data_IF_201589146084
#
_entry.id   IF_201589146084
#
_cell.length_a   1.000
_cell.length_b   1.000
_cell.length_c   1.000
_cell.angle_alpha   90.00
_cell.angle_beta   90.00
_cell.angle_gamma   90.00
#
_symmetry.space_group_name_H-M   'P 1'
#
loop_
_entity.id
_entity.type
_entity.pdbx_description
1 polymer ?
#
# COMPACT_ATOMS: atom_id res chain seq x y z
N UNK A 1 -17.54 12.37 27.94
CA UNK A 1 -17.81 12.54 26.05
C UNK A 1 -17.17 10.94 25.44
N UNK A 2 -17.68 10.51 24.39
CA UNK A 2 -17.11 9.44 23.66
C UNK A 2 -16.27 10.29 22.64
N UNK A 3 -15.38 10.26 22.32
CA UNK A 3 -14.08 10.80 21.39
C UNK A 3 -14.80 9.78 19.88
N UNK A 4 -15.45 9.99 19.09
CA UNK A 4 -15.92 9.27 17.49
C UNK A 4 -15.90 9.93 16.67
N UNK A 5 -14.35 11.14 17.28
CA UNK A 5 -14.08 11.86 15.81
C UNK A 5 -14.52 11.41 14.32
N UNK A 6 -15.15 11.47 13.65
CA UNK A 6 -14.78 11.09 12.03
C UNK A 6 -13.51 12.36 11.35
N UNK A 7 -12.98 11.16 10.86
CA UNK A 7 -11.65 12.13 9.82
C UNK A 7 -10.22 12.52 10.98
N UNK A 8 -10.25 11.67 11.88
CA UNK A 8 -9.20 11.46 12.65
C UNK A 8 -8.03 11.13 12.19
N UNK A 9 -7.93 10.24 10.43
CA UNK A 9 -7.15 10.05 9.92
C UNK A 9 -7.42 11.07 8.67
N UNK A 10 -6.30 11.80 8.00
CA UNK A 10 -6.56 12.43 6.79
C UNK A 10 -7.22 11.65 5.57
N UNK A 11 -8.00 12.85 5.07
CA UNK A 11 -8.81 12.13 4.12
C UNK A 11 -7.98 11.58 3.08
N UNK A 12 -8.39 10.41 2.20
CA UNK A 12 -7.89 9.84 1.48
C UNK A 12 -8.30 9.61 0.26
N UNK A 13 -7.57 10.53 -1.33
CA UNK A 13 -8.33 10.16 -2.71
C UNK A 13 -7.83 8.81 -3.19
N UNK A 14 -8.95 7.80 -3.39
CA UNK A 14 -9.11 6.51 -4.17
C UNK A 14 -9.43 6.69 -5.28
N UNK A 15 -9.06 6.45 -6.20
CA UNK A 15 -9.36 6.27 -7.88
C UNK A 15 -9.61 4.19 -7.90
N UNK A 16 -10.59 4.05 -8.31
CA UNK A 16 -11.15 2.60 -8.42
C UNK A 16 -11.45 2.30 -9.82
N UNK A 17 -10.58 2.00 -10.64
CA UNK A 17 -11.11 1.28 -12.00
C UNK A 17 -12.10 0.75 -12.19
N UNK A 18 -13.14 0.54 -12.81
CA UNK A 18 -13.80 0.15 -13.14
C UNK A 18 -15.69 0.15 -11.97
N UNK A 19 -15.24 0.64 -11.12
CA UNK A 19 -15.89 1.18 -10.53
C UNK A 19 -16.88 2.22 -10.55
N UNK A 20 -17.81 2.22 -9.78
CA UNK A 20 -19.27 3.52 -10.40
C UNK A 20 -19.74 4.10 -8.97
N UNK A 21 -19.28 5.06 -8.10
CA UNK A 21 -18.09 5.82 -9.11
C UNK A 21 -17.11 5.26 -8.49
N UNK A 22 -15.67 5.78 -9.64
CA UNK A 22 -14.58 5.43 -9.53
C UNK A 22 -13.62 6.61 -8.87
N UNK A 23 -14.03 7.68 -8.52
CA UNK A 23 -13.30 8.65 -8.48
C UNK A 23 -14.00 8.99 -6.42
N UNK A 24 -13.20 8.39 -5.42
CA UNK A 24 -13.51 8.55 -4.49
C UNK A 24 -13.13 9.33 -3.04
N UNK A 25 -13.70 9.46 -1.96
CA UNK A 25 -12.28 10.02 -1.12
C UNK A 25 -12.80 8.81 0.13
N UNK A 26 -11.95 8.53 1.09
CA UNK A 26 -11.74 7.53 2.01
C UNK A 26 -11.88 8.22 3.18
N UNK A 27 -12.34 8.28 4.13
CA UNK A 27 -11.92 8.68 5.81
C UNK A 27 -12.11 7.40 6.68
N UNK A 28 -11.20 7.80 7.81
CA UNK A 28 -11.30 6.68 8.62
C UNK A 28 -11.32 7.81 9.92
N UNK A 29 -12.12 6.78 10.75
CA UNK A 29 -12.32 7.55 12.48
C UNK A 29 -12.17 7.12 13.53
N UNK A 30 -11.93 7.82 14.62
CA UNK A 30 -12.12 7.29 16.01
C UNK A 30 -13.24 5.94 16.37
N UNK A 31 -14.03 6.38 15.22
CA UNK A 31 -15.83 5.32 15.34
C UNK A 31 -15.33 4.08 14.82
N UNK A 32 -14.10 3.44 14.27
CA UNK A 32 -13.79 2.45 13.88
C UNK A 32 -14.27 2.18 12.22
N UNK A 33 -14.72 3.36 11.69
CA UNK A 33 -15.28 3.18 10.19
C UNK A 33 -14.41 3.30 9.30
N UNK A 34 -14.71 3.18 8.23
CA UNK A 34 -14.21 3.12 6.95
C UNK A 34 -15.16 4.14 6.28
N UNK A 35 -15.68 5.08 6.19
CA UNK A 35 -16.41 5.68 5.12
C UNK A 35 -15.64 5.67 3.31
N UNK A 36 -16.89 5.47 2.53
CA UNK A 36 -16.35 5.55 1.14
C UNK A 36 -17.19 6.94 0.72
N UNK A 37 -16.89 7.75 0.05
CA UNK A 37 -18.02 8.45 -0.94
C UNK A 37 -17.52 8.97 -2.20
N UNK A 38 -18.35 9.57 -2.37
CA UNK A 38 -18.04 9.89 -4.11
C UNK A 38 -17.22 11.33 -4.09
N UNK A 39 -16.17 11.40 -4.77
CA UNK A 39 -15.51 12.63 -4.99
C UNK A 39 -15.86 13.62 -5.93
N UNK A 40 -16.77 13.37 -6.23
CA UNK A 40 -17.25 13.68 -7.55
C UNK A 40 -18.67 14.62 -7.29
N UNK A 41 -19.13 14.26 -5.80
CA UNK A 41 -20.53 15.04 -5.43
C UNK A 41 -20.30 14.74 -3.70
N UNK A 42 -19.41 15.76 -3.58
CA UNK A 42 -18.80 16.53 -2.10
C UNK A 42 -19.94 17.86 -1.66
N UNK A 43 -20.18 17.93 -2.36
CA UNK A 43 -21.46 19.39 -2.72
C UNK A 43 -23.08 19.16 -2.17
N UNK A 44 -23.25 17.92 -2.40
CA UNK A 44 -24.54 17.82 -2.17
C UNK A 44 -25.02 16.58 -0.88
N UNK A 45 -24.94 16.49 0.17
CA UNK A 45 -25.05 15.42 1.47
C UNK A 45 -25.83 14.06 1.33
N UNK A 46 -25.08 13.31 0.92
CA UNK A 46 -25.23 12.24 0.65
C UNK A 46 -24.54 11.10 1.55
N UNK A 47 -25.49 9.82 1.79
CA UNK A 47 -24.49 8.88 3.09
C UNK A 47 -23.37 8.23 2.14
N UNK A 48 -22.68 7.96 2.80
CA UNK A 48 -21.36 7.02 2.03
C UNK A 48 -21.87 5.98 1.33
N UNK A 49 -21.07 5.78 -0.20
CA UNK A 49 -21.52 5.06 -1.45
C UNK A 49 -20.99 3.78 -0.35
N UNK A 50 -20.35 3.62 0.64
CA UNK A 50 -19.84 2.20 1.54
C UNK A 50 -19.41 2.74 3.00
N UNK A 51 -19.82 2.17 3.83
CA UNK A 51 -19.30 2.26 5.42
C UNK A 51 -19.32 0.58 5.85
N UNK A 52 -17.88 0.52 6.64
CA UNK A 52 -18.00 -0.58 7.50
C UNK A 52 -16.71 -0.25 8.57
N UNK A 53 -17.07 -1.28 9.77
CA UNK A 53 -16.40 -1.25 11.03
C UNK A 53 -15.26 -2.20 10.17
N UNK A 54 -14.17 -1.59 10.16
CA UNK A 54 -12.82 -2.45 10.07
C UNK A 54 -12.09 -2.25 11.00
N UNK A 55 -12.12 -2.15 12.42
CA UNK A 55 -10.86 -2.17 13.34
C UNK A 55 -12.20 -2.28 14.65
N UNK A 56 -11.25 -2.65 15.53
CA UNK A 56 -12.04 -2.90 17.27
C UNK A 56 -11.43 -1.61 18.14
N UNK A 57 -10.66 -0.76 18.00
CA UNK A 57 -10.52 0.14 18.50
C UNK A 57 -10.13 1.02 17.82
N UNK A 58 -9.79 2.46 18.23
CA UNK A 58 -10.05 3.91 17.65
C UNK A 58 -8.66 3.51 16.39
N UNK A 59 -9.07 4.78 15.33
CA UNK A 59 -8.20 5.00 14.42
C UNK A 59 -7.56 5.99 14.22
N UNK A 60 -5.97 6.37 14.66
CA UNK A 60 -5.82 7.55 15.14
C UNK A 60 -4.20 7.86 14.44
N UNK A 61 -3.92 7.47 13.41
CA UNK A 61 -2.92 8.08 12.52
C UNK A 61 -3.18 8.23 11.02
N UNK A 62 -2.13 8.64 10.60
CA UNK A 62 -2.60 8.30 8.60
C UNK A 62 -2.56 7.02 7.95
N UNK A 63 -3.40 7.26 6.83
CA UNK A 63 -3.72 5.91 6.57
C UNK A 63 -2.64 6.44 4.91
N UNK A 64 -2.70 5.13 4.13
CA UNK A 64 -1.86 5.13 2.90
C UNK A 64 -2.92 4.11 2.06
N UNK A 65 -3.33 4.97 0.49
CA UNK A 65 -3.89 4.10 -0.54
C UNK A 65 -3.14 3.84 -1.59
N UNK A 66 -2.89 2.42 -1.99
CA UNK A 66 -1.93 1.82 -3.16
C UNK A 66 -3.42 1.35 -3.96
N UNK A 67 -2.46 0.78 -5.37
CA UNK A 67 -3.17 0.08 -6.48
C UNK A 67 -2.68 -1.11 -6.69
N UNK A 68 -2.86 -2.29 -6.53
CA UNK A 68 -1.87 -3.33 -7.26
C UNK A 68 -2.90 -3.83 -8.56
N UNK A 69 -2.55 -4.84 -9.23
CA UNK A 69 -2.82 -5.67 -10.29
C UNK A 69 -3.88 -6.35 -10.13
N UNK A 70 -4.69 -6.49 -8.94
CA UNK A 70 -5.48 -7.11 -8.38
C UNK A 70 -7.10 -6.63 -7.87
N UNK A 71 -6.64 -5.25 -6.91
CA UNK A 71 -7.33 -4.11 -6.32
C UNK A 71 -6.70 -2.63 -6.16
N UNK A 72 -7.29 -2.41 -5.35
CA UNK A 72 -7.62 -0.94 -5.09
C UNK A 72 -7.47 -1.06 -3.58
N UNK A 73 -7.08 -0.95 -2.82
CA UNK A 73 -6.10 -0.70 -1.28
C UNK A 73 -5.81 0.43 -0.57
N UNK A 74 -7.06 0.51 0.90
CA UNK A 74 -6.38 1.33 1.77
C UNK A 74 -6.02 0.90 3.37
N UNK A 75 -4.33 0.88 3.38
CA UNK A 75 -3.74 0.45 4.62
C UNK A 75 -3.62 1.40 5.61
N UNK A 76 -3.69 1.01 7.03
CA UNK A 76 -3.97 1.54 8.42
C UNK A 76 -3.70 0.38 9.67
N UNK A 77 -2.93 1.47 10.58
CA UNK A 77 -3.35 0.55 11.94
C UNK A 77 -4.28 0.69 12.54
N UNK A 78 -5.04 -0.84 12.25
CA UNK A 78 -6.75 -0.54 12.67
C UNK A 78 -6.73 -0.78 13.85
N UNK A 79 -6.18 -0.92 15.16
CA UNK A 79 -6.02 -1.00 16.43
C UNK A 79 -4.50 -0.68 16.96
N UNK A 80 -4.86 -0.03 18.32
CA UNK A 80 -3.54 0.07 18.93
C UNK A 80 -4.14 -0.19 20.85
N UNK A 81 -3.14 -0.14 21.30
CA UNK A 81 -3.03 -0.08 22.88
C UNK A 81 -3.09 -1.59 23.12
N UNK A 82 -2.01 -2.37 22.49
CA UNK A 82 -1.59 -3.50 22.91
C UNK A 82 -2.14 -4.92 22.02
N UNK A 83 -2.98 -4.03 21.03
CA UNK A 83 -3.84 -4.77 20.24
C UNK A 83 -3.18 -4.69 19.30
N UNK A 84 -2.09 -4.14 18.25
CA UNK A 84 -1.72 -3.16 17.30
C UNK A 84 -1.93 -4.29 16.14
N UNK A 85 -2.57 -3.43 15.02
CA UNK A 85 -2.69 -4.33 13.81
C UNK A 85 -2.72 -3.96 12.43
N UNK A 86 -2.02 -4.10 11.60
CA UNK A 86 -1.77 -3.27 10.13
C UNK A 86 -2.62 -4.10 9.38
N UNK A 87 -3.91 -3.30 9.25
CA UNK A 87 -4.79 -3.78 8.42
C UNK A 87 -4.46 -2.99 7.25
N UNK A 88 -4.68 -3.81 5.77
CA UNK A 88 -5.29 -2.98 4.66
C UNK A 88 -6.63 -3.52 4.31
N UNK A 89 -8.10 -3.10 4.10
CA UNK A 89 -9.17 -3.05 3.15
C UNK A 89 -8.79 -2.51 1.55
N UNK A 90 -10.08 -3.49 1.07
CA UNK A 90 -9.81 -2.99 -0.47
C UNK A 90 -11.40 -2.47 -0.69
N UNK A 91 -10.97 -1.69 -2.00
CA UNK A 91 -12.46 -1.15 -2.49
C UNK A 91 -12.98 -1.66 -3.65
N UNK A 92 -13.95 -3.08 -3.48
CA UNK A 92 -14.20 -3.40 -4.86
C UNK A 92 -14.61 -2.81 -6.39
N UNK A 93 -14.01 -3.06 -7.27
CA UNK A 93 -14.21 -2.34 -8.63
C UNK A 93 -15.71 -2.90 -8.92
N UNK A 94 -17.20 -2.52 -8.26
CA UNK A 94 -18.32 -2.60 -8.38
C UNK A 94 -18.96 -1.62 -8.85
N UNK A 95 -20.58 -1.83 -8.95
CA UNK A 95 -20.82 -0.62 -9.15
C UNK A 95 -22.22 -0.82 -8.63
N UNK A 96 -22.66 0.06 -6.75
CA UNK A 96 -21.57 0.26 -6.03
C UNK A 96 -20.58 -0.20 -5.81
N UNK A 97 -19.28 0.43 -5.44
CA UNK A 97 -17.92 0.06 -4.74
C UNK A 97 -18.31 -0.81 -3.31
N UNK A 98 -17.23 -1.26 -2.44
CA UNK A 98 -17.86 -2.05 -1.52
C UNK A 98 -16.57 -2.34 -0.78
N UNK A 99 -16.36 -2.09 0.78
CA UNK A 99 -15.40 -2.28 1.11
C UNK A 99 -15.38 -3.97 1.86
N UNK A 100 -14.30 -4.37 0.84
CA UNK A 100 -13.49 -5.47 1.38
C UNK A 100 -12.37 -6.16 2.12
N UNK A 101 -12.38 -7.54 2.65
CA UNK A 101 -11.07 -7.94 3.49
C UNK A 101 -9.97 -8.15 2.39
N UNK A 102 -8.80 -7.03 2.76
CA UNK A 102 -7.66 -7.47 2.32
C UNK A 102 -7.00 -8.54 2.93
N UNK A 103 -6.06 -7.76 3.75
CA UNK A 103 -5.49 -8.63 5.38
C UNK A 103 -4.88 -7.93 6.23
N UNK A 104 -4.83 -8.47 7.07
CA UNK A 104 -3.92 -8.35 8.48
C UNK A 104 -3.15 -9.18 9.10
N UNK A 105 -2.46 -7.91 9.74
CA UNK A 105 -1.31 -8.58 10.50
C UNK A 105 -1.36 -7.81 11.60
N UNK A 106 -1.01 -8.89 12.60
CA UNK A 106 -0.90 -8.79 14.18
C UNK A 106 0.42 -7.95 14.38
N UNK A 107 0.35 -7.35 15.08
CA UNK A 107 1.87 -6.34 15.04
C UNK A 107 2.18 -5.78 16.76
N UNK A 108 0.90 -6.55 17.69
CA UNK A 108 1.17 -6.32 19.06
C UNK A 108 2.34 -6.12 19.62
N UNK A 109 3.02 -7.24 19.47
CA UNK A 109 4.75 -7.48 19.86
C UNK A 109 5.86 -6.24 19.38
N UNK A 110 5.31 -5.61 18.27
CA UNK A 110 6.20 -5.08 17.72
C UNK A 110 6.28 -3.38 17.59
N UNK A 111 4.75 -3.22 17.71
CA UNK A 111 4.28 -1.65 17.49
C UNK A 111 3.74 -1.42 16.15
N UNK A 112 3.20 -0.25 15.35
CA UNK A 112 3.18 0.28 14.03
C UNK A 112 2.42 1.84 13.65
N UNK A 113 3.93 2.32 13.22
CA UNK A 113 3.47 3.89 12.74
C UNK A 113 2.31 3.88 11.70
N UNK A 114 2.57 4.93 11.37
CA UNK A 114 1.75 5.42 9.67
C UNK A 114 2.01 4.83 8.76
N UNK A 115 1.39 3.65 8.13
CA UNK A 115 1.87 3.07 7.13
C UNK A 115 2.32 4.05 5.89
N UNK A 116 3.32 3.71 4.98
CA UNK A 116 3.85 4.33 4.02
C UNK A 116 3.49 3.00 2.66
N UNK A 117 3.72 3.38 1.35
CA UNK A 117 4.04 2.37 0.44
C UNK A 117 5.07 2.72 -0.55
N UNK A 118 5.67 1.59 -1.23
CA UNK A 118 6.68 1.44 -2.30
C UNK A 118 5.89 0.82 -3.27
N UNK A 119 6.82 1.14 -4.47
CA UNK A 119 6.27 0.14 -6.38
C UNK A 119 7.30 0.50 -7.00
N UNK A 120 8.04 -0.83 -7.25
CA UNK A 120 8.37 -0.63 -8.85
C UNK A 120 8.40 0.29 -9.82
N UNK A 121 6.74 0.13 -9.93
CA UNK A 121 6.32 0.74 -11.10
C UNK A 121 4.91 1.73 -11.07
N UNK A 122 4.51 1.49 -9.54
CA UNK A 122 3.29 2.19 -8.96
C UNK A 122 2.05 1.14 -9.27
N UNK A 123 2.33 -0.29 -9.43
CA UNK A 123 0.97 -1.28 -9.83
C UNK A 123 1.75 -2.72 -9.04
N UNK A 124 2.96 -3.41 -9.30
CA UNK A 124 4.14 -4.29 -9.28
C UNK A 124 4.63 -4.25 -7.88
N UNK A 125 5.25 -4.99 -7.37
CA UNK A 125 6.01 -4.69 -6.04
C UNK A 125 5.43 -3.84 -5.05
N UNK A 126 4.31 -3.43 -4.77
CA UNK A 126 3.40 -3.44 -3.64
C UNK A 126 3.92 -3.70 -2.48
N UNK A 127 4.50 -2.83 -1.95
CA UNK A 127 4.99 -2.72 -0.02
C UNK A 127 4.38 -2.29 0.47
N UNK A 128 3.74 -2.76 1.34
CA UNK A 128 3.21 -1.84 2.80
C UNK A 128 4.82 -1.74 3.82
N UNK A 129 5.17 -0.61 4.48
CA UNK A 129 5.66 -0.01 5.19
C UNK A 129 5.11 0.40 6.00
N UNK A 130 5.99 0.05 7.64
CA UNK A 130 5.49 0.47 8.23
C UNK A 130 7.19 1.01 9.78
N UNK A 131 6.96 1.29 10.58
CA UNK A 131 8.23 1.82 11.86
C UNK A 131 7.67 1.11 13.02
N UNK A 132 7.52 0.16 13.43
CA UNK A 132 7.15 -0.35 14.60
C UNK A 132 7.52 0.16 15.68
N UNK A 133 6.81 1.59 16.03
CA UNK A 133 6.92 2.60 16.95
C UNK A 133 6.36 2.20 18.29
N UNK A 134 5.82 2.74 18.96
CA UNK A 134 5.01 2.33 20.34
C UNK A 134 3.69 3.08 19.96
N UNK A 135 2.50 2.54 20.54
CA UNK A 135 1.37 2.76 20.88
C UNK A 135 1.09 3.69 22.51
N UNK A 136 0.15 3.79 23.19
CA UNK A 136 0.18 4.78 24.32
C UNK A 136 0.05 3.32 25.32
N UNK A 137 0.45 2.06 25.02
CA UNK A 137 0.57 1.23 26.19
C UNK A 137 1.42 0.30 26.34
N UNK A 138 2.23 -0.03 24.74
CA UNK A 138 3.06 -0.65 24.72
C UNK A 138 3.71 -0.26 23.74
N UNK A 139 5.60 -0.62 24.30
CA UNK A 139 6.46 -0.13 23.28
C UNK A 139 6.59 -0.86 21.87
N UNK A 140 7.26 -0.01 21.00
CA UNK A 140 7.17 -0.89 19.79
C UNK A 140 8.65 -1.50 19.48
N UNK A 141 8.92 -1.86 18.70
CA UNK A 141 10.84 -2.61 18.19
C UNK A 141 11.46 -1.45 17.59
N UNK A 142 10.69 -0.53 17.33
CA UNK A 142 11.23 0.44 16.76
C UNK A 142 12.27 0.01 16.03
N UNK A 143 11.79 -0.85 14.74
CA UNK A 143 12.20 -1.46 13.74
C UNK A 143 11.43 -0.93 12.43
N UNK A 144 12.02 -0.91 10.89
CA UNK A 144 11.23 -0.67 10.09
C UNK A 144 10.50 -2.68 9.56
N UNK A 145 9.70 -2.37 9.34
CA UNK A 145 9.21 -3.98 8.65
C UNK A 145 8.08 -3.31 7.20
N UNK A 146 8.28 -4.48 6.29
CA UNK A 146 8.19 -4.26 5.04
C UNK A 146 6.93 -5.20 4.39
N UNK A 147 5.79 -5.20 4.35
CA UNK A 147 4.63 -6.08 4.12
C UNK A 147 4.23 -6.43 2.39
N UNK A 148 4.31 -7.64 1.78
CA UNK A 148 4.08 -7.56 0.18
C UNK A 148 2.17 -6.99 0.72
N UNK A 149 1.87 -5.90 -0.25
CA UNK A 149 0.75 -5.20 -0.26
C UNK A 149 -0.45 -6.22 -1.23
N UNK A 150 -0.30 -7.00 -1.55
CA UNK A 150 -1.61 -8.35 -2.08
C UNK A 150 -1.89 -9.36 -0.77
N UNK A 151 -0.91 -9.65 -0.09
CA UNK A 151 -0.88 -10.71 1.09
C UNK A 151 -0.92 -10.62 2.05
N UNK A 152 -0.15 -9.37 2.94
CA UNK A 152 0.58 -8.77 3.85
C UNK A 152 1.24 -9.76 4.34
N UNK A 153 2.18 -10.92 3.57
CA UNK A 153 3.10 -11.62 3.89
C UNK A 153 4.67 -10.65 4.31
N UNK A 154 5.47 -10.92 5.22
CA UNK A 154 6.51 -10.62 5.19
C UNK A 154 7.14 -10.14 4.30
N UNK A 155 7.88 -9.39 3.86
CA UNK A 155 9.05 -9.14 3.03
C UNK A 155 10.62 -8.24 3.65
N UNK A 156 9.91 -7.32 4.85
CA UNK A 156 11.17 -6.99 5.28
C UNK A 156 10.95 -7.34 6.98
N UNK A 157 11.62 -7.87 8.31
CA UNK A 157 11.21 -7.92 9.30
C UNK A 157 12.65 -7.10 10.45
N UNK A 158 12.66 -5.64 10.21
CA UNK A 158 13.55 -5.17 10.87
C UNK A 158 14.87 -5.35 10.94
N UNK A 159 15.37 -5.81 9.99
CA UNK A 159 17.34 -6.20 9.60
C UNK A 159 17.48 -6.39 10.20
N UNK A 160 19.36 -6.43 10.78
CA UNK A 160 19.98 -7.09 11.41
C UNK A 160 19.72 -6.62 13.21
N UNK A 161 20.46 -6.77 14.06
CA UNK A 161 20.71 -6.79 15.17
C UNK A 161 20.84 -4.73 15.68
N UNK A 162 21.78 -3.96 14.94
CA UNK A 162 21.93 -2.86 14.95
C UNK A 162 20.71 -1.84 14.08
N UNK A 163 19.86 -2.50 13.22
CA UNK A 163 19.02 -1.70 12.48
C UNK A 163 17.56 -1.23 13.31
N UNK A 164 18.15 -0.71 14.97
CA UNK A 164 17.10 0.00 15.69
C UNK A 164 17.04 1.50 15.62
N UNK A 165 15.70 1.84 15.21
CA UNK A 165 15.88 3.53 15.24
C UNK A 165 15.01 3.98 16.51
N UNK A 166 16.28 4.46 17.47
CA UNK A 166 16.02 5.25 18.35
C UNK A 166 14.82 6.48 18.47
N UNK A 167 13.71 6.84 19.62
CA UNK A 167 13.51 8.24 19.27
C UNK A 167 12.59 8.29 17.86
N UNK A 168 11.78 7.21 17.51
CA UNK A 168 10.83 7.18 16.32
C UNK A 168 9.30 6.87 17.55
N UNK A 169 8.25 7.31 16.92
CA UNK A 169 6.80 7.55 17.65
C UNK A 169 5.31 7.69 16.57
N UNK A 170 4.35 6.71 17.75
CA UNK A 170 3.18 6.70 16.67
C UNK A 170 2.78 8.01 15.62
N UNK A 171 2.43 8.94 16.66
CA UNK A 171 2.03 10.34 16.17
C UNK A 171 2.36 10.92 14.52
N UNK A 172 4.01 10.50 14.77
CA UNK A 172 4.84 11.58 13.93
C UNK A 172 5.45 10.74 13.03
N UNK A 173 5.55 9.36 13.11
CA UNK A 173 6.52 8.36 12.36
C UNK A 173 5.72 8.14 11.01
N UNK A 174 6.85 8.31 9.66
CA UNK A 174 6.18 7.75 8.52
C UNK A 174 7.58 7.71 7.93
N UNK A 175 7.43 6.99 6.48
CA UNK A 175 8.40 6.68 5.97
C UNK A 175 8.85 7.66 4.47
N UNK A 176 9.42 8.47 3.72
CA UNK A 176 10.09 9.32 2.65
C UNK A 176 11.10 8.33 1.96
N UNK A 177 10.62 7.78 0.89
CA UNK A 177 11.40 7.33 -0.30
C UNK A 177 11.79 8.39 -1.56
N UNK A 178 13.12 8.04 -1.45
CA UNK A 178 14.12 8.68 -2.43
C UNK A 178 15.29 8.54 -2.43
N UNK A 179 15.37 8.46 -4.31
CA UNK A 179 16.87 8.04 -4.63
C UNK A 179 17.26 6.69 -4.31
N UNK A 180 16.45 5.47 -4.27
CA UNK A 180 16.89 4.61 -3.90
C UNK A 180 16.68 3.75 -1.84
N UNK A 181 16.54 4.75 -1.18
CA UNK A 181 16.58 4.79 -0.04
C UNK A 181 15.02 4.98 0.38
N UNK A 182 14.82 4.22 1.95
CA UNK A 182 13.58 4.25 2.64
C UNK A 182 14.35 5.63 3.78
N UNK A 183 13.61 6.73 3.72
CA UNK A 183 14.39 7.48 4.96
C UNK A 183 13.36 8.04 6.28
N UNK A 184 13.53 7.87 7.54
CA UNK A 184 12.62 8.11 8.45
C UNK A 184 13.27 8.60 9.52
N UNK A 185 12.01 9.53 9.87
CA UNK A 185 13.14 10.81 10.78
C UNK A 185 12.35 10.30 12.24
N UNK A 186 13.52 10.49 13.40
CA UNK A 186 12.95 10.15 14.96
C UNK A 186 13.67 11.59 15.48
N UNK A 187 13.93 11.20 17.04
CA UNK A 187 13.78 12.87 17.24
C UNK A 187 14.90 13.72 16.83
N UNK A 188 15.72 12.81 16.92
CA UNK A 188 17.29 13.52 16.71
C UNK A 188 18.32 13.12 15.63
N UNK A 189 17.81 12.30 14.51
CA UNK A 189 18.86 11.51 13.51
C UNK A 189 17.55 10.94 12.46
N UNK A 190 18.24 10.85 11.19
CA UNK A 190 17.20 10.34 10.30
C UNK A 190 18.01 9.20 10.13
N UNK A 191 17.38 7.82 9.78
CA UNK A 191 17.80 6.66 9.56
C UNK A 191 17.52 6.82 8.06
N UNK A 192 18.45 5.99 7.56
CA UNK A 192 18.00 5.43 6.22
C UNK A 192 18.92 3.98 5.36
N UNK A 193 17.66 3.70 4.83
CA UNK A 193 17.66 1.77 4.56
C UNK A 193 17.62 1.92 2.94
N UNK A 194 18.07 1.31 2.57
CA UNK A 194 18.11 0.99 0.88
C UNK A 194 16.87 0.68 0.49
N UNK A 195 15.95 0.96 -0.21
CA UNK A 195 14.82 0.44 -0.87
C UNK A 195 14.72 -0.72 -1.98
N UNK A 196 14.11 -1.72 -1.59
CA UNK A 196 14.01 -2.60 -2.54
C UNK A 196 14.47 -2.14 -4.26
N UNK A 197 14.91 -2.65 -4.56
CA UNK A 197 15.32 -2.15 -6.14
C UNK A 197 14.49 -3.40 -6.98
N UNK A 198 14.00 -2.31 -8.10
CA UNK A 198 13.25 -2.86 -9.07
C UNK A 198 14.30 -4.00 -9.81
N UNK A 199 14.07 -4.94 -10.09
CA UNK A 199 14.64 -6.46 -10.93
C UNK A 199 14.67 -6.14 -12.25
N UNK A 200 15.72 -5.90 -12.92
CA UNK A 200 15.47 -5.60 -14.01
C UNK A 200 14.79 -6.60 -15.07
N UNK A 201 13.91 -5.84 -15.58
CA UNK A 201 13.20 -7.01 -16.80
C UNK A 201 13.66 -7.81 -17.72
N UNK A 202 14.11 -9.18 -17.41
CA UNK A 202 14.85 -9.56 -18.87
C UNK A 202 14.66 -8.96 -20.15
N UNK A 203 15.98 -8.23 -20.84
CA UNK A 203 15.71 -7.80 -22.48
C UNK A 203 15.15 -8.51 -23.43
N UNK A 204 14.08 -8.96 -23.99
CA UNK A 204 13.45 -9.92 -24.75
C UNK A 204 15.00 -10.10 -25.61
N UNK A 205 14.92 -11.45 -25.69
CA UNK A 205 16.11 -12.24 -26.72
C UNK A 205 15.23 -12.05 -28.39
N UNK A 206 16.25 -11.39 -29.46
CA UNK A 206 16.02 -11.05 -30.23
C UNK A 206 15.68 -12.30 -30.68
N UNK A 207 14.38 -12.29 -31.28
CA UNK A 207 13.97 -13.85 -32.36
C UNK A 207 14.40 -13.91 -33.66
N UNK A 208 15.69 -14.98 -33.67
CA UNK A 208 16.17 -14.79 -35.26
C UNK A 208 15.29 -15.02 -36.34
N UNK A 209 15.81 -13.88 -37.28
CA UNK A 209 14.95 -14.05 -38.76
C UNK A 209 14.69 -15.15 -39.69
N UNK A 210 13.59 -15.70 -39.84
CA UNK A 210 14.11 -16.93 -40.67
C UNK A 210 14.77 -16.51 -42.33
N UNK A 211 15.50 -17.14 -42.27
CA UNK A 211 16.49 -17.04 -43.88
C UNK A 211 15.33 -17.23 -44.76
N UNK A 212 15.32 -16.35 -45.90
CA UNK A 212 14.40 -16.71 -46.92
C UNK A 212 15.48 -17.80 -47.81
N UNK A 213 14.10 -18.75 -48.05
CA UNK A 213 14.53 -20.16 -49.00
C UNK A 213 14.74 -19.33 -50.41
N UNK A 214 15.99 -20.60 -50.68
CA UNK A 214 16.51 -20.11 -52.15
C UNK A 214 14.52 -20.41 -53.02
N UNK A 215 14.66 -19.35 -54.13
CA UNK A 215 13.60 -19.68 -54.97
C UNK A 215 14.50 -20.24 -56.04
N UNK A 216 13.82 -21.48 -56.61
CA UNK A 216 14.27 -22.49 -57.63
C UNK A 216 14.23 -21.37 -58.92
N UNK A 217 15.16 -21.86 -59.41
CA UNK A 217 15.65 -21.18 -60.85
C UNK A 217 14.67 -21.83 -61.93
N UNK A 218 13.97 -20.76 -63.16
CA UNK A 218 13.38 -21.03 -64.26
C UNK A 218 13.93 -22.10 -65.04
N UNK A 219 13.66 -23.29 -65.21
CA UNK A 219 14.13 -23.94 -66.58
C UNK A 219 13.73 -23.16 -68.06
N UNK A 220 14.78 -23.23 -68.65
CA UNK A 220 14.47 -22.59 -70.09
C UNK A 220 13.92 -23.43 -70.51
N UNK A 221 12.88 -23.28 -71.34
CA UNK A 221 12.08 -23.27 -72.59
C UNK A 221 13.16 -24.18 -73.60
N UNK A 222 12.78 -25.12 -74.49
CA UNK A 222 13.53 -25.56 -75.41
C UNK A 222 13.06 -24.67 -76.25
N UNK A 223 14.09 -24.39 -77.35
CA UNK A 223 14.19 -23.44 -78.28
C UNK A 223 13.80 -24.48 -79.44
N UNK A 224 12.51 -24.16 -80.90
CA UNK A 224 12.12 -24.68 -82.12
C UNK A 224 13.70 -24.97 -82.71
#
# INVERSE_FOLDING_TARGET
SSDWDLGSSGPLLVDVPGATPSHLVVTLGKDRRMNVVNRDNLGGISAPVAVSIVADNTIIQAAVTYRTKQDTYVAFRANNDGNTVLSARRITATNPPTIATGWDVNRGAGGCGSPFVTSTDGTNNMIVWVVGTEDHATEGDQRLHGYDGNTGAVVYDGGGSNEVMAGTHYYSTTGIVARGHIYVAGDNKVYAFAAPEPTPTPTPTPTPRPTPTPRPRPTPAPRP
#
